data_IF_083522810253
#
_entry.id   IF_083522810253
#
_cell.length_a   1.000
_cell.length_b   1.000
_cell.length_c   1.000
_cell.angle_alpha   90.00
_cell.angle_beta   90.00
_cell.angle_gamma   90.00
#
_symmetry.space_group_name_H-M   'P 1'
#
loop_
_entity.id
_entity.type
_entity.pdbx_description
1 polymer ?
#
# COMPACT_ATOMS: atom_id res chain seq x y z
N UNK A 1 -21.07 1.44 14.91
CA UNK A 1 -20.08 -0.20 14.48
C UNK A 1 -18.79 0.74 14.77
N UNK A 2 -18.03 -0.24 14.61
CA UNK A 2 -16.51 -0.28 14.61
C UNK A 2 -16.31 -1.10 13.10
N UNK A 3 -15.50 -1.13 12.15
CA UNK A 3 -15.33 -1.60 11.33
C UNK A 3 -13.36 -1.58 11.48
N UNK A 4 -12.83 -2.88 11.21
CA UNK A 4 -11.38 -3.07 11.49
C UNK A 4 -10.99 -3.84 9.87
N UNK A 5 -10.10 -2.99 9.24
CA UNK A 5 -9.63 -3.14 8.32
C UNK A 5 -8.32 -4.01 8.21
N UNK A 6 -7.73 -5.02 7.72
CA UNK A 6 -6.42 -5.85 7.89
C UNK A 6 -5.14 -4.84 6.72
N UNK A 7 -4.70 -4.52 6.54
CA UNK A 7 -3.49 -4.06 5.43
C UNK A 7 -2.64 -5.30 5.70
N UNK A 8 -2.47 -6.48 4.52
CA UNK A 8 -1.71 -7.53 4.53
C UNK A 8 -0.02 -6.25 3.63
N UNK A 9 0.46 -6.41 3.91
CA UNK A 9 1.76 -5.79 2.81
C UNK A 9 2.64 -6.51 2.76
N UNK A 10 3.72 -6.34 1.19
CA UNK A 10 4.78 -6.60 1.00
C UNK A 10 5.88 -6.12 1.35
N UNK A 11 6.68 -6.21 1.01
CA UNK A 11 8.52 -5.45 1.57
C UNK A 11 7.95 -3.96 1.07
N UNK A 12 7.98 -2.97 1.97
CA UNK A 12 8.20 -1.66 1.67
C UNK A 12 9.03 -1.01 1.38
N UNK A 13 9.42 -0.04 0.73
CA UNK A 13 10.47 1.02 0.14
C UNK A 13 10.63 2.22 1.20
N UNK A 14 10.83 1.84 2.30
CA UNK A 14 10.67 2.59 3.58
C UNK A 14 11.57 3.85 4.01
N UNK A 15 12.56 3.20 3.11
CA UNK A 15 13.88 4.30 3.67
C UNK A 15 13.80 5.49 2.61
N UNK A 16 12.60 5.59 1.89
CA UNK A 16 12.52 6.86 0.87
C UNK A 16 11.62 8.01 1.69
N UNK A 17 11.68 8.96 1.75
CA UNK A 17 11.10 9.58 1.77
C UNK A 17 9.25 9.92 1.55
N UNK A 18 8.54 10.64 2.10
CA UNK A 18 6.97 10.42 1.58
C UNK A 18 6.75 11.17 0.24
N UNK A 19 7.39 12.10 -0.52
CA UNK A 19 7.32 13.55 -0.96
C UNK A 19 8.42 13.17 -2.17
N UNK A 20 9.31 12.03 -2.00
CA UNK A 20 10.07 11.61 -3.17
C UNK A 20 8.80 10.88 -4.30
N UNK A 21 8.98 11.31 -5.85
CA UNK A 21 8.17 10.71 -6.71
C UNK A 21 8.04 9.40 -6.48
N UNK A 22 6.60 8.58 -6.37
CA UNK A 22 6.21 6.96 -6.88
C UNK A 22 7.68 6.67 -8.14
N UNK A 23 7.46 7.57 -9.32
CA UNK A 23 8.35 6.50 -10.35
C UNK A 23 9.58 6.47 -9.77
N UNK A 24 9.94 7.24 -8.61
CA UNK A 24 11.79 7.56 -8.64
C UNK A 24 12.21 6.68 -7.71
N UNK A 25 11.04 5.94 -6.76
CA UNK A 25 11.28 4.96 -5.70
C UNK A 25 11.09 3.65 -6.89
N UNK A 26 10.10 3.72 -7.36
CA UNK A 26 9.74 2.04 -8.29
C UNK A 26 11.07 1.46 -8.99
N UNK A 27 11.87 2.51 -10.25
CA UNK A 27 13.05 2.56 -10.51
C UNK A 27 14.05 2.93 -9.92
N UNK A 28 14.24 2.92 -8.41
CA UNK A 28 15.51 2.55 -7.71
C UNK A 28 15.24 1.50 -6.76
N UNK A 29 14.09 1.22 -6.70
CA UNK A 29 14.22 -0.47 -6.11
C UNK A 29 13.92 -1.77 -7.15
N UNK A 30 14.07 -1.61 -8.75
CA UNK A 30 13.53 -2.16 -9.59
C UNK A 30 12.28 -2.77 -9.31
N UNK A 31 11.38 -2.19 -8.87
CA UNK A 31 9.92 -2.89 -8.74
C UNK A 31 9.76 -3.93 -7.91
N UNK A 32 10.98 -3.96 -7.17
CA UNK A 32 11.31 -5.23 -6.22
C UNK A 32 10.29 -4.91 -4.48
N UNK A 33 9.98 -3.60 -4.33
CA UNK A 33 9.45 -2.71 -3.10
C UNK A 33 8.24 -2.09 -3.50
N UNK A 34 6.84 -2.23 -2.47
CA UNK A 34 6.09 -1.26 -2.58
C UNK A 34 6.34 -0.01 -1.99
N UNK A 35 6.18 1.00 -2.61
CA UNK A 35 6.43 2.80 -2.74
C UNK A 35 5.27 2.83 -1.24
N UNK A 36 5.76 3.95 -0.41
CA UNK A 36 5.09 3.80 0.63
C UNK A 36 3.87 4.99 0.76
N UNK A 37 3.77 5.71 -0.46
CA UNK A 37 2.79 6.79 -0.74
C UNK A 37 1.59 5.45 -1.28
N UNK A 38 2.02 4.81 -2.07
CA UNK A 38 0.64 3.47 -2.44
C UNK A 38 0.01 3.49 -1.07
N UNK A 39 0.81 2.49 -0.01
CA UNK A 39 0.10 2.27 1.05
C UNK A 39 -0.78 3.27 1.72
N UNK A 40 -0.19 4.68 1.66
CA UNK A 40 -1.12 6.11 2.26
C UNK A 40 -2.13 6.07 1.78
N UNK A 41 -2.53 5.74 0.24
CA UNK A 41 -3.08 5.83 -0.34
C UNK A 41 -4.57 4.88 -0.61
N UNK A 42 -4.28 3.77 -0.39
CA UNK A 42 -4.60 2.49 0.59
C UNK A 42 -5.55 3.03 1.87
N UNK A 43 -4.50 3.67 2.67
CA UNK A 43 -5.34 3.94 3.77
C UNK A 43 -6.42 4.84 3.58
N UNK A 44 -6.41 6.38 2.63
CA UNK A 44 -7.14 6.97 2.42
C UNK A 44 -8.10 6.26 1.77
N UNK A 45 -7.73 5.32 1.15
CA UNK A 45 -9.31 4.66 0.38
C UNK A 45 -10.30 4.37 1.25
N UNK A 46 -9.63 3.73 1.96
CA UNK A 46 -10.46 3.07 3.31
C UNK A 46 -11.35 4.25 3.83
N UNK A 47 -10.81 5.14 4.28
CA UNK A 47 -11.36 6.17 5.14
C UNK A 47 -12.50 6.76 4.28
N UNK A 48 -12.24 6.84 2.65
CA UNK A 48 -13.17 7.49 1.91
C UNK A 48 -14.65 6.47 2.00
N UNK A 49 -14.43 5.82 2.28
CA UNK A 49 -15.33 4.86 2.11
C UNK A 49 -16.76 5.48 3.00
N UNK A 50 -17.90 5.35 2.48
CA UNK A 50 -19.11 5.34 3.66
C UNK A 50 -19.44 4.53 4.61
N UNK A 51 -20.37 5.21 5.43
CA UNK A 51 -20.41 3.98 6.49
C UNK A 51 -21.14 3.04 6.37
N UNK A 52 -21.53 2.90 5.16
CA UNK A 52 -22.59 1.76 4.94
C UNK A 52 -21.71 0.43 4.22
N UNK A 53 -20.16 1.05 3.76
CA UNK A 53 -19.03 -0.44 3.75
C UNK A 53 -18.18 -0.26 4.37
N UNK A 54 -17.50 -1.37 4.75
CA UNK A 54 -16.08 -1.57 5.42
C UNK A 54 -15.43 -2.36 4.58
N UNK A 55 -13.93 -1.74 4.29
CA UNK A 55 -13.19 -3.22 4.12
C UNK A 55 -12.30 -3.91 4.92
N UNK A 56 -12.86 -5.24 4.94
CA UNK A 56 -12.21 -6.10 5.86
C UNK A 56 -10.55 -6.16 5.29
N UNK A 57 -10.22 -6.48 4.34
CA UNK A 57 -9.06 -6.79 4.12
C UNK A 57 -7.88 -6.27 2.50
N UNK A 58 -7.56 -5.34 2.83
CA UNK A 58 -6.50 -5.14 1.56
C UNK A 58 -5.13 -6.08 1.50
N UNK A 59 -4.54 -6.82 0.47
CA UNK A 59 -3.61 -7.59 0.15
C UNK A 59 -3.11 -6.92 -0.92
N UNK A 60 -1.26 -6.40 -0.55
CA UNK A 60 -0.73 -5.36 -1.36
C UNK A 60 0.81 -6.20 -1.09
N UNK A 61 0.91 -7.35 -2.22
CA UNK A 61 2.21 -7.89 -2.23
C UNK A 61 3.14 -7.17 -2.89
N UNK A 62 4.36 -7.11 -3.23
CA UNK A 62 5.28 -6.93 -3.94
C UNK A 62 5.37 -6.82 -5.46
N UNK A 63 5.59 -6.09 -6.19
CA UNK A 63 4.85 -6.15 -7.25
C UNK A 63 5.48 -7.05 -8.05
N UNK A 64 6.64 -7.86 -8.01
CA UNK A 64 7.61 -8.91 -7.75
C UNK A 64 7.64 -10.10 -7.26
N UNK A 65 6.41 -10.25 -6.32
CA UNK A 65 5.78 -11.47 -5.50
C UNK A 65 5.81 -12.54 -6.69
N UNK A 66 6.76 -13.59 -6.21
CA UNK A 66 6.66 -14.94 -7.20
C UNK A 66 5.70 -15.68 -6.71
N UNK A 67 5.55 -15.95 -5.18
CA UNK A 67 4.76 -16.76 -4.30
C UNK A 67 3.44 -16.88 -5.00
N UNK A 68 3.19 -17.71 -5.67
CA UNK A 68 1.47 -18.32 -6.34
C UNK A 68 1.11 -19.12 -4.97
#
# INVERSE_FOLDING_TARGET
MIGVSVLNLGYLASEYEIDKPTQDVLEQTEYSLIPLSDVIQAIHFILSTTKASCVKEILMPTMLDQNV
#
